data_IF_129550870893
#
_entry.id   IF_129550870893
#
_cell.length_a   1.000
_cell.length_b   1.000
_cell.length_c   1.000
_cell.angle_alpha   90.00
_cell.angle_beta   90.00
_cell.angle_gamma   90.00
#
_symmetry.space_group_name_H-M   'P 1'
#
loop_
_entity.id
_entity.type
_entity.pdbx_description
1 polymer ?
#
# COMPACT_ATOMS: atom_id res chain seq x y z
N UNK A 1 -1.80 7.94 67.21
CA UNK A 1 -1.04 8.67 66.28
C UNK A 1 -0.31 7.80 65.21
N UNK A 2 0.61 6.75 65.95
CA UNK A 2 1.35 6.10 65.14
C UNK A 2 0.72 5.03 64.54
N UNK A 3 -0.78 4.46 63.97
CA UNK A 3 -1.04 3.94 63.75
C UNK A 3 -2.17 4.36 62.42
N UNK A 4 -2.41 6.13 62.10
CA UNK A 4 -2.66 6.92 61.05
C UNK A 4 -1.79 7.06 60.29
N UNK A 5 -0.30 7.35 60.74
CA UNK A 5 1.19 7.34 60.08
C UNK A 5 1.19 5.94 59.41
N UNK A 6 0.88 4.95 59.92
CA UNK A 6 1.31 3.83 59.22
C UNK A 6 0.30 3.51 57.86
N UNK A 7 -0.81 3.61 58.20
CA UNK A 7 -2.12 3.66 57.18
C UNK A 7 -2.03 4.40 56.27
N UNK A 8 -1.51 5.73 56.53
CA UNK A 8 -1.22 7.21 55.10
C UNK A 8 -0.04 6.26 54.14
N UNK A 9 0.93 5.74 54.83
CA UNK A 9 1.99 5.36 54.26
C UNK A 9 1.56 4.17 53.18
N UNK A 10 1.21 3.35 53.90
CA UNK A 10 0.58 1.69 52.98
C UNK A 10 -0.68 2.70 52.02
N UNK A 11 -0.74 3.07 52.32
CA UNK A 11 -2.54 3.91 51.56
C UNK A 11 -1.17 4.81 49.94
N UNK A 12 -0.17 5.81 50.56
CA UNK A 12 0.51 6.22 49.68
C UNK A 12 1.26 5.20 48.57
N UNK A 13 1.81 3.83 49.16
CA UNK A 13 2.49 2.93 48.73
C UNK A 13 1.65 2.02 47.56
N UNK A 14 0.41 1.80 48.11
CA UNK A 14 -0.40 1.02 47.46
C UNK A 14 -0.60 1.91 46.02
N UNK A 15 -1.29 3.78 46.09
CA UNK A 15 -1.73 4.12 45.31
C UNK A 15 -0.59 4.25 43.56
N UNK A 16 0.59 4.10 44.29
CA UNK A 16 1.71 4.65 43.56
C UNK A 16 2.17 3.14 42.42
N UNK A 17 1.86 2.16 43.39
CA UNK A 17 2.29 0.83 42.73
C UNK A 17 0.62 0.34 41.94
N UNK A 18 -0.17 0.82 42.12
CA UNK A 18 -1.64 1.00 41.38
C UNK A 18 -1.79 2.07 40.43
N UNK A 19 -0.86 3.26 40.46
CA UNK A 19 -0.23 3.90 39.14
C UNK A 19 0.42 3.28 38.26
N UNK A 20 1.52 2.77 38.70
CA UNK A 20 2.62 2.25 37.83
C UNK A 20 2.70 1.18 37.27
N UNK A 21 1.30 0.45 37.66
CA UNK A 21 0.97 -1.25 36.90
C UNK A 21 0.11 -0.50 36.31
N UNK A 22 -1.20 0.62 36.25
CA UNK A 22 -1.61 0.77 35.19
C UNK A 22 -0.83 1.45 33.61
N UNK A 23 0.11 2.51 34.25
CA UNK A 23 0.65 2.98 33.14
C UNK A 23 1.44 1.78 32.32
N UNK A 24 1.79 0.94 32.91
CA UNK A 24 2.73 -0.35 32.38
C UNK A 24 1.90 -1.17 31.44
N UNK A 25 0.68 -1.40 32.12
CA UNK A 25 -0.41 -2.23 31.24
C UNK A 25 -0.75 -1.13 29.78
N UNK A 26 -1.07 0.14 30.19
CA UNK A 26 -1.43 0.81 29.15
C UNK A 26 -0.52 0.90 28.05
N UNK A 27 0.95 1.22 28.06
CA UNK A 27 2.04 1.09 27.71
C UNK A 27 2.61 -0.43 26.77
N UNK A 28 2.09 -1.32 27.42
CA UNK A 28 1.75 -2.61 26.66
C UNK A 28 0.87 -2.53 25.91
N UNK A 29 -0.58 -2.07 26.09
CA UNK A 29 -1.43 -2.04 25.11
C UNK A 29 -1.26 -1.14 24.02
N UNK A 30 -1.04 -0.36 23.82
CA UNK A 30 -0.11 0.91 22.99
C UNK A 30 0.79 0.39 22.26
N UNK A 31 1.64 -0.08 23.00
CA UNK A 31 3.15 -1.03 21.81
C UNK A 31 2.47 -2.17 21.38
N UNK A 32 1.45 -2.95 21.64
CA UNK A 32 0.79 -4.11 20.86
C UNK A 32 -0.42 -3.72 19.84
N UNK A 33 -1.15 -2.39 19.79
CA UNK A 33 -1.62 -1.81 18.91
C UNK A 33 -0.67 -1.52 17.74
N UNK A 34 0.80 -0.47 18.13
CA UNK A 34 1.37 0.16 17.02
C UNK A 34 1.97 -1.09 16.27
N UNK A 35 2.38 -2.43 16.92
CA UNK A 35 2.95 -3.18 16.33
C UNK A 35 1.78 -4.09 15.63
N UNK A 36 0.43 -3.92 15.33
CA UNK A 36 -0.57 -4.51 14.95
C UNK A 36 -0.76 -4.11 13.62
N UNK A 37 -0.63 -2.49 13.55
CA UNK A 37 -0.39 -1.56 12.81
C UNK A 37 0.55 -1.88 11.39
N UNK A 38 1.81 -2.06 12.30
CA UNK A 38 2.78 -1.97 11.42
C UNK A 38 2.74 -3.73 10.90
N UNK A 39 2.26 -4.27 11.30
CA UNK A 39 2.03 -5.55 10.37
C UNK A 39 1.25 -5.55 9.89
N UNK A 40 0.06 -5.04 9.50
CA UNK A 40 -1.07 -4.76 8.54
C UNK A 40 -0.73 -4.48 7.64
N UNK A 41 -0.06 -3.04 7.69
CA UNK A 41 0.33 -2.22 6.52
C UNK A 41 1.33 -2.54 6.04
N UNK A 42 2.59 -3.48 6.20
CA UNK A 42 3.62 -4.38 5.52
C UNK A 42 3.36 -5.28 5.24
N UNK A 43 2.09 -6.37 5.84
CA UNK A 43 1.62 -7.22 4.99
C UNK A 43 0.66 -6.68 3.69
N UNK A 44 -0.02 -5.97 3.73
CA UNK A 44 -0.47 -5.14 2.55
C UNK A 44 0.62 -5.03 1.83
N UNK A 45 2.06 -4.39 2.18
CA UNK A 45 2.32 -4.16 0.50
C UNK A 45 3.38 -5.18 0.39
N UNK A 46 3.27 -6.54 1.26
CA UNK A 46 4.02 -7.33 0.94
C UNK A 46 3.30 -8.22 0.14
N UNK A 47 2.04 -7.94 -0.12
CA UNK A 47 0.75 -8.68 -0.83
C UNK A 47 0.90 -7.71 -2.19
N UNK A 48 1.04 -6.75 -2.32
CA UNK A 48 1.49 -5.34 -3.52
C UNK A 48 2.53 -5.97 -4.01
N UNK A 49 3.84 -6.61 -3.63
CA UNK A 49 4.92 -6.65 -4.26
C UNK A 49 4.86 -8.08 -4.57
N UNK A 50 4.26 -9.10 -3.84
CA UNK A 50 4.03 -10.60 -4.50
C UNK A 50 3.07 -10.06 -5.98
N UNK A 51 2.00 -9.64 -5.64
CA UNK A 51 0.94 -8.97 -7.23
C UNK A 51 1.91 -8.12 -8.08
N UNK A 52 3.07 -7.60 -8.01
CA UNK A 52 3.50 -6.73 -8.80
C UNK A 52 4.52 -7.97 -9.28
N UNK A 53 5.36 -8.81 -8.92
CA UNK A 53 6.07 -9.88 -9.34
C UNK A 53 4.84 -11.26 -10.57
N UNK A 54 3.73 -10.96 -10.29
CA UNK A 54 2.99 -11.93 -10.77
C UNK A 54 2.94 -11.09 -12.06
N UNK A 55 2.52 -9.94 -12.04
CA UNK A 55 2.27 -8.77 -13.18
C UNK A 55 3.42 -8.77 -14.24
N UNK A 56 4.69 -8.58 -13.57
CA UNK A 56 6.30 -9.33 -14.35
C UNK A 56 6.23 -10.38 -15.03
N UNK A 57 6.03 -11.46 -14.35
CA UNK A 57 5.84 -12.80 -15.08
C UNK A 57 4.92 -13.04 -16.06
N UNK A 58 3.55 -12.15 -15.68
CA UNK A 58 2.51 -12.31 -16.91
C UNK A 58 3.16 -11.80 -18.62
N UNK A 59 3.99 -10.76 -17.91
CA UNK A 59 4.47 -9.23 -19.27
C UNK A 59 5.71 -10.40 -19.92
N UNK A 60 6.33 -11.04 -18.94
CA UNK A 60 7.47 -11.89 -19.61
C UNK A 60 6.97 -12.96 -20.80
N UNK A 61 5.91 -13.61 -20.46
CA UNK A 61 5.02 -14.46 -21.38
C UNK A 61 4.92 -13.56 -22.57
N UNK A 62 4.43 -12.58 -22.05
CA UNK A 62 3.58 -11.29 -23.57
C UNK A 62 5.06 -11.02 -24.58
N UNK A 63 6.37 -10.75 -23.95
CA UNK A 63 7.65 -10.69 -24.22
C UNK A 63 8.06 -11.76 -25.26
N UNK A 64 8.01 -12.96 -24.82
CA UNK A 64 8.54 -14.03 -24.91
C UNK A 64 8.90 -13.86 -26.43
N UNK A 65 9.71 -14.53 -26.92
CA UNK A 65 10.24 -14.04 -28.44
C UNK A 65 9.82 -13.32 -29.49
N UNK A 66 9.58 -11.74 -28.62
CA UNK A 66 9.60 -10.48 -29.49
C UNK A 66 11.25 -10.11 -29.17
N UNK A 67 11.66 -9.37 -30.49
CA UNK A 67 13.02 -8.50 -30.49
C UNK A 67 12.00 -7.41 -29.85
N UNK A 68 12.93 -6.87 -28.62
CA UNK A 68 12.76 -5.52 -28.18
C UNK A 68 14.03 -4.33 -28.59
N UNK A 69 13.38 -3.42 -28.84
CA UNK A 69 14.43 -2.45 -29.34
C UNK A 69 15.14 -2.02 -27.93
N UNK A 70 16.33 -0.74 -28.13
CA UNK A 70 16.81 -0.77 -26.79
C UNK A 70 15.87 0.31 -25.81
N UNK A 71 14.48 0.77 -26.19
CA UNK A 71 14.45 1.68 -25.22
C UNK A 71 13.01 0.83 -24.06
N UNK A 72 12.63 -0.47 -25.06
CA UNK A 72 11.88 -1.20 -24.48
C UNK A 72 12.47 -1.91 -23.37
N UNK A 73 13.73 -2.27 -24.00
CA UNK A 73 14.80 -3.56 -23.04
C UNK A 73 15.02 -2.55 -21.53
N UNK A 74 14.86 -1.43 -21.90
CA UNK A 74 15.41 0.07 -20.98
C UNK A 74 14.33 0.23 -19.99
N UNK A 75 12.98 -0.21 -20.83
CA UNK A 75 11.91 0.37 -20.03
C UNK A 75 11.66 -1.36 -19.06
N UNK A 76 11.72 -2.37 -19.37
CA UNK A 76 11.51 -3.23 -19.25
C UNK A 76 12.69 -3.69 -17.74
N UNK A 77 13.68 -3.12 -18.14
CA UNK A 77 14.54 -3.63 -16.88
C UNK A 77 14.07 -2.57 -15.81
N UNK A 78 13.67 -1.28 -15.84
CA UNK A 78 13.68 -0.64 -14.81
C UNK A 78 12.16 -1.27 -13.94
N UNK A 79 11.14 -1.61 -14.87
CA UNK A 79 10.64 -2.84 -14.33
C UNK A 79 10.60 -3.88 -13.27
N UNK A 80 11.59 -4.18 -13.30
CA UNK A 80 12.55 -5.63 -12.79
C UNK A 80 13.21 -5.05 -11.50
N UNK A 81 13.73 -4.07 -11.75
CA UNK A 81 14.94 -3.14 -10.65
C UNK A 81 13.66 -2.60 -9.83
N UNK A 82 12.69 -1.75 -10.12
CA UNK A 82 11.53 -1.65 -8.96
C UNK A 82 11.30 -3.04 -8.51
N UNK A 83 10.70 -4.28 -8.65
CA UNK A 83 10.59 -5.23 -8.07
C UNK A 83 11.44 -5.96 -7.14
N UNK A 84 12.54 -5.87 -7.21
CA UNK A 84 13.93 -5.98 -6.89
C UNK A 84 13.97 -5.07 -5.80
N UNK A 85 14.05 -3.91 -5.41
CA UNK A 85 14.19 -2.41 -4.74
C UNK A 85 12.92 -2.96 -3.98
N UNK A 86 11.80 -2.94 -4.40
CA UNK A 86 10.58 -3.30 -3.65
C UNK A 86 10.53 -4.57 -2.27
N UNK A 87 10.98 -5.85 -2.76
CA UNK A 87 11.34 -6.96 -2.21
C UNK A 87 12.28 -6.60 -0.62
N UNK A 88 13.45 -5.26 -1.04
CA UNK A 88 14.47 -5.00 0.18
C UNK A 88 14.12 -4.05 0.98
N UNK A 89 12.79 -2.90 -0.51
CA UNK A 89 12.31 -1.96 0.72
C UNK A 89 11.47 -2.73 1.72
N UNK A 90 10.25 -3.59 1.37
CA UNK A 90 9.01 -4.37 2.65
C UNK A 90 10.17 -4.97 3.58
N UNK A 91 11.07 -5.48 3.48
CA UNK A 91 11.85 -6.36 4.30
C UNK A 91 12.70 -5.01 5.47
N UNK A 92 12.78 -3.91 5.10
CA UNK A 92 13.33 -3.33 5.71
C UNK A 92 12.07 -1.93 6.50
N UNK A 93 10.96 -2.80 6.37
CA UNK A 93 10.02 -1.69 6.78
C UNK A 93 9.79 -1.95 8.39
N UNK A 94 10.04 -0.88 8.89
CA UNK A 94 10.04 -0.88 10.83
C UNK A 94 9.27 -0.06 11.19
N UNK A 95 7.89 1.30 10.49
CA UNK A 95 7.44 1.87 10.95
C UNK A 95 6.42 2.25 9.78
N UNK A 96 4.85 2.54 9.99
CA UNK A 96 4.52 2.04 9.04
C UNK A 96 4.44 3.56 8.08
N UNK A 97 5.18 4.45 8.16
CA UNK A 97 5.57 5.63 7.05
C UNK A 97 6.39 5.12 6.57
N UNK A 98 7.10 3.75 6.36
CA UNK A 98 8.21 3.19 5.45
C UNK A 98 7.28 2.74 4.26
N UNK A 99 5.72 2.42 4.29
CA UNK A 99 5.47 1.86 3.69
C UNK A 99 5.29 2.69 2.40
N UNK A 100 4.84 3.97 2.49
CA UNK A 100 5.09 4.70 1.58
C UNK A 100 5.96 4.79 0.46
N UNK A 101 7.01 4.39 0.80
CA UNK A 101 8.53 4.43 -0.15
C UNK A 101 8.17 2.98 -0.98
N UNK A 102 7.96 1.92 -0.39
CA UNK A 102 7.70 0.84 -1.06
C UNK A 102 6.33 0.79 -2.05
N UNK A 103 4.87 1.74 -1.88
CA UNK A 103 4.13 2.02 -3.05
C UNK A 103 5.15 2.52 -3.72
N UNK A 104 5.73 3.83 -3.53
CA UNK A 104 6.00 5.05 -4.75
C UNK A 104 7.04 3.73 -5.67
N UNK A 105 7.89 2.98 -4.74
CA UNK A 105 8.55 2.03 -5.93
C UNK A 105 7.91 1.06 -6.96
N UNK A 106 6.76 0.51 -6.17
CA UNK A 106 5.65 -0.32 -7.21
C UNK A 106 4.84 0.91 -7.94
N UNK A 107 4.63 1.61 -7.75
CA UNK A 107 4.16 2.91 -9.06
C UNK A 107 4.81 2.98 -9.89
N UNK A 108 6.42 3.16 -9.33
CA UNK A 108 7.45 2.92 -10.76
C UNK A 108 7.65 1.90 -11.41
N UNK A 109 7.24 1.23 -11.07
CA UNK A 109 7.52 -0.28 -12.09
C UNK A 109 6.07 -0.35 -12.68
N UNK A 110 5.07 -0.13 -12.17
CA UNK A 110 4.14 -0.34 -13.09
C UNK A 110 3.73 0.96 -13.90
N UNK A 111 4.52 1.91 -13.96
CA UNK A 111 4.46 2.73 -15.14
C UNK A 111 5.72 2.25 -16.41
N UNK A 112 6.91 1.79 -15.27
CA UNK A 112 7.28 0.87 -16.65
C UNK A 112 7.03 0.08 -17.30
N UNK A 113 6.11 -0.93 -16.29
CA UNK A 113 5.52 -1.89 -17.28
C UNK A 113 4.34 -1.22 -18.68
N UNK A 114 3.90 -0.34 -18.27
CA UNK A 114 3.11 0.43 -18.91
C UNK A 114 3.57 1.44 -20.26
N UNK A 115 5.09 1.34 -20.25
CA UNK A 115 5.90 1.87 -21.00
C UNK A 115 6.39 0.54 -22.25
N UNK A 116 6.19 -0.37 -21.58
CA UNK A 116 6.82 -1.26 -22.00
C UNK A 116 5.69 -1.55 -23.46
N UNK A 117 4.53 -1.96 -22.80
CA UNK A 117 3.26 -2.44 -23.03
C UNK A 117 2.71 -1.51 -24.55
N UNK A 118 2.97 -0.75 -24.13
CA UNK A 118 2.67 0.65 -25.18
C UNK A 118 4.00 0.62 -26.51
N UNK A 119 4.92 0.60 -26.43
CA UNK A 119 5.86 0.03 -27.04
C UNK A 119 5.72 -1.00 -28.21
N UNK A 120 5.57 -1.83 -27.26
CA UNK A 120 4.99 -3.42 -27.89
C UNK A 120 4.16 -3.22 -28.92
N UNK A 121 2.85 -2.48 -28.24
CA UNK A 121 1.63 -2.03 -28.86
C UNK A 121 1.67 -0.86 -29.89
N UNK A 122 2.64 -0.24 -30.14
CA UNK A 122 3.49 0.66 -30.77
C UNK A 122 2.14 1.98 -30.94
N UNK A 123 1.83 2.06 -30.01
CA UNK A 123 1.23 3.53 -29.12
C UNK A 123 2.07 4.19 -28.46
N UNK A 124 1.30 5.71 -28.24
CA UNK A 124 1.75 6.84 -27.56
C UNK A 124 2.29 6.31 -26.28
N UNK A 125 3.62 6.28 -25.27
CA UNK A 125 3.42 6.63 -24.26
C UNK A 125 2.54 6.85 -23.17
N UNK A 126 2.55 6.33 -22.14
CA UNK A 126 1.59 6.51 -21.06
C UNK A 126 2.02 8.48 -20.23
N UNK A 127 1.17 8.82 -19.86
CA UNK A 127 1.16 10.00 -19.56
C UNK A 127 1.61 9.99 -17.74
N UNK A 128 2.79 10.44 -17.13
CA UNK A 128 3.30 9.79 -16.09
C UNK A 128 1.74 10.70 -14.88
N UNK A 129 0.81 9.73 -14.63
CA UNK A 129 0.20 9.99 -13.55
C UNK A 129 -0.25 9.54 -11.84
N UNK A 130 -1.25 9.96 -11.31
CA UNK A 130 -1.31 9.07 -9.94
C UNK A 130 -1.44 7.71 -10.34
N UNK A 131 -2.08 6.84 -9.75
CA UNK A 131 -2.21 5.36 -9.87
C UNK A 131 -3.70 5.38 -9.70
N UNK A 132 -4.22 4.06 -9.96
CA UNK A 132 -5.67 4.70 -10.42
C UNK A 132 -6.30 4.22 -8.75
N UNK A 133 -6.75 5.01 -8.41
CA UNK A 133 -7.73 5.60 -7.59
C UNK A 133 -8.47 4.45 -6.69
N UNK A 134 -8.83 3.85 -7.73
CA UNK A 134 -9.42 2.46 -7.37
C UNK A 134 -8.52 1.25 -6.64
N UNK A 135 -8.12 1.24 -7.19
CA UNK A 135 -6.87 0.04 -7.19
C UNK A 135 -5.48 0.44 -7.57
N UNK A 136 -4.51 0.77 -7.03
CA UNK A 136 -2.60 1.25 -7.32
C UNK A 136 -2.17 0.05 -8.00
N UNK A 137 -3.15 -1.30 -7.85
CA UNK A 137 -2.16 -2.52 -8.34
C UNK A 137 -2.56 -2.35 -9.56
N UNK A 138 -3.47 -1.54 -10.40
CA UNK A 138 -3.93 -1.49 -11.68
C UNK A 138 -3.01 -0.84 -12.88
N UNK A 139 -2.29 -0.21 -12.21
CA UNK A 139 -0.97 0.86 -12.37
C UNK A 139 -1.62 2.17 -12.63
N UNK A 140 -0.68 3.03 -13.68
CA UNK A 140 -0.92 4.34 -13.60
C UNK A 140 -2.08 4.64 -14.21
N UNK A 141 -3.34 5.59 -13.72
CA UNK A 141 -4.80 6.04 -14.07
C UNK A 141 -4.50 6.83 -15.91
N UNK A 142 -5.29 7.03 -16.22
CA UNK A 142 -5.30 7.24 -18.10
C UNK A 142 -6.40 8.66 -18.42
N UNK A 143 -7.36 8.17 -17.37
CA UNK A 143 -8.11 9.65 -17.39
C UNK A 143 -8.67 9.76 -15.58
N UNK A 144 -9.49 11.20 -15.65
CA UNK A 144 -10.08 10.98 -14.42
C UNK A 144 -11.85 11.00 -14.94
N UNK A 145 -12.28 10.23 -13.57
CA UNK A 145 -13.88 10.06 -13.52
C UNK A 145 -14.08 10.35 -12.34
N UNK A 146 -15.55 11.32 -13.03
CA UNK A 146 -16.77 11.60 -11.91
C UNK A 146 -17.54 10.32 -11.28
N UNK A 147 -16.61 10.54 -9.70
CA UNK A 147 -17.01 9.43 -8.86
C UNK A 147 -17.84 9.78 -7.65
N UNK A 148 -19.16 8.77 -7.36
CA UNK A 148 -20.05 9.14 -6.14
C UNK A 148 -19.77 8.07 -5.15
N UNK A 149 -18.93 8.04 -3.90
CA UNK A 149 -18.90 6.82 -3.20
C UNK A 149 -20.61 7.08 -2.71
N UNK A 150 -21.18 5.24 -2.02
CA UNK A 150 -22.24 5.25 -1.41
C UNK A 150 -22.46 5.75 -0.49
N UNK A 151 -21.42 6.61 0.44
CA UNK A 151 -21.60 7.32 1.74
C UNK A 151 -20.52 8.84 1.13
N UNK A 152 -21.10 10.06 0.42
CA UNK A 152 -20.49 11.34 0.14
C UNK A 152 -20.68 11.71 -0.68
N UNK A 153 -20.37 12.80 -1.42
CA UNK A 153 -20.03 13.70 -2.82
C UNK A 153 -19.20 13.40 -4.00
N UNK A 154 -20.05 13.88 -5.12
CA UNK A 154 -19.56 13.46 -6.32
C UNK A 154 -17.93 14.00 -6.44
N UNK A 155 -16.65 13.39 -6.72
CA UNK A 155 -15.72 13.86 -6.97
C UNK A 155 -14.73 13.19 -8.14
N UNK A 156 -13.91 14.04 -8.68
CA UNK A 156 -12.80 13.76 -9.67
C UNK A 156 -11.94 12.70 -9.20
N UNK A 157 -11.81 11.50 -9.65
CA UNK A 157 -10.48 10.83 -9.13
C UNK A 157 -10.13 9.75 -10.31
N UNK A 158 -8.24 10.06 -10.47
CA UNK A 158 -8.08 9.13 -11.38
C UNK A 158 -8.12 7.94 -11.46
N UNK A 159 -8.32 7.26 -12.60
CA UNK A 159 -8.59 5.87 -12.97
C UNK A 159 -7.69 5.54 -14.36
N UNK A 160 -7.76 4.11 -13.76
CA UNK A 160 -7.26 3.27 -15.26
C UNK A 160 -8.04 3.05 -16.02
N UNK A 161 -8.06 2.47 -17.37
CA UNK A 161 -9.23 2.49 -18.60
C UNK A 161 -9.63 1.28 -17.63
N UNK A 162 -9.66 0.24 -17.28
CA UNK A 162 -10.77 -0.77 -17.26
C UNK A 162 -11.65 -0.15 -16.16
N UNK A 163 -11.49 0.55 -14.70
CA UNK A 163 -12.17 1.41 -13.93
C UNK A 163 -12.70 2.30 -14.38
N UNK A 164 -11.91 3.58 -15.28
CA UNK A 164 -12.86 4.53 -16.01
C UNK A 164 -13.92 3.66 -16.79
N UNK A 165 -13.81 3.17 -17.19
CA UNK A 165 -14.96 1.95 -18.15
C UNK A 165 -15.92 1.93 -17.37
N UNK A 166 -15.62 1.30 -16.35
CA UNK A 166 -16.46 0.66 -15.11
C UNK A 166 -17.77 2.29 -14.66
N UNK A 167 -16.90 2.61 -14.61
CA UNK A 167 -17.66 4.01 -13.42
C UNK A 167 -18.53 4.63 -14.39
N UNK A 168 -17.90 5.66 -16.28
CA UNK A 168 -18.61 5.63 -16.69
C UNK A 168 -20.16 4.96 -17.65
N UNK A 169 -19.58 3.43 -17.01
CA UNK A 169 -21.19 3.07 -17.54
C UNK A 169 -21.99 2.35 -16.49
N UNK A 170 -22.10 3.54 -15.44
CA UNK A 170 -22.59 3.16 -13.67
C UNK A 170 -22.46 1.71 -13.18
N UNK A 171 -21.36 0.74 -13.53
CA UNK A 171 -20.95 0.07 -12.78
C UNK A 171 -19.37 -0.04 -11.60
N UNK A 172 -19.99 -0.68 -10.85
CA UNK A 172 -18.77 -0.64 -9.62
C UNK A 172 -17.34 -1.06 -10.22
N UNK A 173 -16.34 -0.19 -9.66
CA UNK A 173 -15.06 0.14 -10.20
C UNK A 173 -14.38 -1.01 -9.23
N UNK A 174 -13.31 -2.00 -9.65
CA UNK A 174 -12.72 -3.21 -9.31
C UNK A 174 -11.99 -2.57 -8.11
N UNK A 175 -12.45 -1.76 -6.76
CA UNK A 175 -12.09 -1.50 -5.69
C UNK A 175 -11.28 -2.45 -4.65
N UNK A 176 -10.19 -2.09 -4.35
CA UNK A 176 -9.11 -2.47 -3.04
C UNK A 176 -9.72 -3.01 -2.28
N UNK A 177 -10.24 -3.96 -1.83
CA UNK A 177 -10.28 -3.91 0.06
C UNK A 177 -9.21 -4.47 0.49
N UNK A 178 -8.30 -3.80 1.42
CA UNK A 178 -7.17 -4.08 2.80
C UNK A 178 -8.23 -4.79 4.25
N UNK A 179 -7.20 -5.89 4.25
CA UNK A 179 -7.75 -6.84 5.48
C UNK A 179 -7.00 -5.57 6.78
N UNK A 180 -7.88 -5.46 7.67
CA UNK A 180 -7.31 -4.51 9.04
C UNK A 180 -7.73 -5.30 10.14
N UNK A 181 -6.78 -6.04 10.41
CA UNK A 181 -7.04 -7.57 11.27
C UNK A 181 -7.75 -8.60 10.79
N UNK A 182 -8.77 -8.52 11.86
CA UNK A 182 -9.99 -9.86 11.49
C UNK A 182 -11.11 -9.03 10.51
N UNK A 183 -11.27 -8.04 10.04
CA UNK A 183 -12.09 -7.41 9.31
C UNK A 183 -11.61 -6.90 7.73
N UNK A 184 -12.85 -7.62 6.79
CA UNK A 184 -12.80 -6.82 5.53
C UNK A 184 -13.23 -5.62 5.79
#
# INVERSE_FOLDING_TARGET
>A
MTWLLIAIVVFGVLAIASAANRRSVDQRQRQKISAQQLADVKAAADEDVTEFGEQLQLLDLELAGRDLDQATRQDYQRALDAYDDAKTSVDAVTAPDHVRHVTEILEDGRYAVACVQSRVAGVSLPQRRPPCFFNPQHGPSVRDVTWTPERGAAREVPACAADAERVEAGAEPASRTVMLGSRR
#
